data_IF_505236930317
#
_entry.id   IF_505236930317
#
_cell.length_a   1.000
_cell.length_b   1.000
_cell.length_c   1.000
_cell.angle_alpha   90.00
_cell.angle_beta   90.00
_cell.angle_gamma   90.00
#
_symmetry.space_group_name_H-M   'P 1'
#
loop_
_entity.id
_entity.type
_entity.pdbx_description
1 polymer ?
#
# COMPACT_ATOMS: atom_id res chain seq x y z
N UNK A 1 -17.10 41.25 48.68
CA UNK A 1 -16.32 39.83 49.11
C UNK A 1 -16.62 39.06 47.73
N UNK A 2 -15.26 39.09 47.00
CA UNK A 2 -14.89 38.47 45.38
C UNK A 2 -15.12 36.58 45.67
N UNK A 3 -15.86 36.38 44.35
CA UNK A 3 -16.18 34.64 44.36
C UNK A 3 -15.10 34.15 43.23
N UNK A 4 -13.48 33.90 43.65
CA UNK A 4 -12.95 33.42 42.80
C UNK A 4 -13.76 31.89 42.26
N UNK A 5 -14.23 32.05 40.98
CA UNK A 5 -14.40 30.53 40.63
C UNK A 5 -13.16 30.08 39.57
N UNK A 6 -12.42 29.39 40.37
CA UNK A 6 -11.40 28.83 39.85
C UNK A 6 -11.68 28.23 38.64
N UNK A 7 -11.04 28.38 37.36
CA UNK A 7 -10.66 28.02 35.70
C UNK A 7 -9.85 25.88 36.27
N UNK A 8 -10.74 25.07 35.86
CA UNK A 8 -10.29 23.37 36.25
C UNK A 8 -9.80 22.91 34.64
N UNK A 9 -8.26 23.42 34.93
CA UNK A 9 -7.01 23.11 33.52
C UNK A 9 -7.50 21.40 33.83
N UNK A 10 -8.61 20.65 32.93
CA UNK A 10 -8.37 19.63 32.53
C UNK A 10 -7.32 19.21 31.69
N UNK A 11 -6.06 18.26 32.60
CA UNK A 11 -4.87 18.51 31.26
C UNK A 11 -5.13 16.55 30.49
N UNK A 12 -5.55 16.68 29.11
CA UNK A 12 -5.81 15.41 28.35
C UNK A 12 -4.31 14.73 28.15
N UNK A 13 -3.73 13.46 28.93
CA UNK A 13 -2.66 13.47 28.89
C UNK A 13 -2.60 11.64 29.34
N UNK A 14 -3.17 10.68 29.63
CA UNK A 14 -3.17 9.30 30.22
C UNK A 14 -3.64 8.09 29.51
N UNK A 15 -4.85 8.61 27.93
CA UNK A 15 -4.97 7.27 27.87
C UNK A 15 -4.52 6.81 26.30
N UNK A 16 -3.18 7.76 25.60
CA UNK A 16 -2.39 7.51 24.71
C UNK A 16 -1.07 6.30 25.25
N UNK A 17 -0.24 6.20 25.86
CA UNK A 17 0.97 5.85 26.17
C UNK A 17 0.11 4.22 26.93
N UNK A 18 -1.30 3.49 27.31
CA UNK A 18 -1.45 2.44 27.13
C UNK A 18 -1.58 1.71 26.07
N UNK A 19 -2.16 2.83 24.96
CA UNK A 19 -2.67 2.35 23.73
C UNK A 19 -1.66 1.81 22.70
N UNK A 20 -0.36 2.76 23.06
CA UNK A 20 1.17 2.68 22.43
C UNK A 20 1.84 1.50 22.96
N UNK A 21 1.89 1.25 24.45
CA UNK A 21 2.27 -0.09 24.82
C UNK A 21 2.22 -0.87 24.11
N UNK A 22 0.51 -1.51 24.39
CA UNK A 22 -0.01 -2.96 23.71
C UNK A 22 0.00 -2.58 21.82
N UNK A 23 0.24 -1.48 21.14
CA UNK A 23 0.55 -1.66 19.84
C UNK A 23 1.77 -1.83 19.11
N UNK A 24 2.79 -1.51 20.34
CA UNK A 24 4.12 -2.28 19.82
C UNK A 24 4.71 -3.55 19.88
N UNK A 25 3.80 -4.50 21.36
CA UNK A 25 4.32 -5.64 21.37
C UNK A 25 3.50 -6.26 20.25
N UNK A 26 2.28 -5.96 20.36
CA UNK A 26 1.55 -6.94 18.76
C UNK A 26 1.99 -6.33 17.40
N UNK A 27 2.57 -5.53 17.30
CA UNK A 27 2.98 -4.99 16.06
C UNK A 27 4.51 -5.78 15.66
N UNK A 28 5.08 -5.83 17.03
CA UNK A 28 6.95 -6.36 17.02
C UNK A 28 6.08 -7.96 16.44
N UNK A 29 5.26 -9.03 16.99
CA UNK A 29 4.89 -10.37 17.03
C UNK A 29 4.07 -10.27 15.11
N UNK A 30 3.73 -9.12 15.33
CA UNK A 30 3.08 -9.37 13.29
C UNK A 30 3.98 -9.47 12.60
N UNK A 31 5.25 -8.54 12.94
CA UNK A 31 6.14 -7.66 12.25
C UNK A 31 6.94 -9.42 11.93
N UNK A 32 7.30 -10.21 12.68
CA UNK A 32 8.58 -11.18 12.64
C UNK A 32 7.61 -12.31 12.05
N UNK A 33 6.30 -12.94 12.12
CA UNK A 33 5.26 -14.01 11.57
C UNK A 33 5.43 -13.26 10.02
N UNK A 34 5.19 -11.72 9.91
CA UNK A 34 5.25 -11.32 8.64
C UNK A 34 6.36 -11.73 7.76
N UNK A 35 7.63 -11.22 7.89
CA UNK A 35 8.98 -11.84 8.07
C UNK A 35 9.36 -13.04 7.39
N UNK A 36 8.95 -13.77 8.17
CA UNK A 36 9.05 -15.49 8.15
C UNK A 36 8.02 -15.85 6.70
N UNK A 37 7.10 -15.46 7.00
CA UNK A 37 6.19 -16.09 5.79
C UNK A 37 6.77 -15.57 4.32
N UNK A 38 6.81 -13.91 4.36
CA UNK A 38 7.96 -12.73 3.30
C UNK A 38 8.70 -13.67 2.72
N UNK A 39 9.79 -14.39 3.55
CA UNK A 39 11.21 -14.80 3.33
C UNK A 39 10.48 -16.05 2.17
N UNK A 40 9.45 -16.65 2.44
CA UNK A 40 8.93 -17.98 1.60
C UNK A 40 8.04 -17.91 0.66
N UNK A 41 7.50 -16.86 1.11
CA UNK A 41 6.62 -16.31 -0.73
C UNK A 41 7.26 -15.35 -1.38
N UNK A 42 9.01 -14.95 -1.26
CA UNK A 42 9.42 -13.71 -1.93
C UNK A 42 9.55 -14.05 -3.56
N UNK A 43 10.04 -15.07 -3.95
CA UNK A 43 10.30 -15.63 -5.74
C UNK A 43 9.35 -15.63 -6.11
N UNK A 44 8.38 -16.31 -5.91
CA UNK A 44 6.95 -16.52 -6.12
C UNK A 44 6.04 -15.32 -6.27
N UNK A 45 5.71 -14.30 -5.38
CA UNK A 45 5.47 -13.00 -5.27
C UNK A 45 6.10 -12.05 -6.57
N UNK A 46 8.02 -11.91 -7.01
CA UNK A 46 8.81 -11.50 -7.21
C UNK A 46 7.93 -11.90 -8.94
N UNK A 47 8.00 -12.86 -9.10
CA UNK A 47 7.31 -13.51 -10.64
C UNK A 47 6.49 -13.26 -10.62
N UNK A 48 5.03 -13.37 -10.04
CA UNK A 48 3.71 -12.22 -10.16
C UNK A 48 3.60 -11.71 -10.74
N UNK A 49 4.80 -10.53 -9.69
CA UNK A 49 4.54 -9.28 -9.86
C UNK A 49 5.43 -8.66 -11.33
N UNK A 50 6.03 -9.32 -11.45
CA UNK A 50 6.89 -8.62 -12.71
C UNK A 50 6.11 -9.18 -13.70
N UNK A 51 5.15 -10.42 -13.95
CA UNK A 51 4.39 -10.40 -15.04
C UNK A 51 2.96 -9.67 -14.90
N UNK A 52 2.67 -9.31 -14.02
CA UNK A 52 1.41 -8.12 -14.24
C UNK A 52 1.71 -6.98 -14.17
N UNK A 53 3.00 -6.66 -14.18
CA UNK A 53 3.77 -5.02 -14.41
C UNK A 53 3.56 -5.20 -15.82
N UNK A 54 4.49 -6.26 -16.41
CA UNK A 54 4.29 -6.37 -18.06
C UNK A 54 2.95 -6.67 -18.57
N UNK A 55 2.46 -7.64 -18.48
CA UNK A 55 0.69 -7.61 -18.92
C UNK A 55 0.24 -5.98 -18.90
N UNK A 56 0.38 -5.33 -17.67
CA UNK A 56 0.21 -4.40 -17.26
C UNK A 56 0.59 -2.83 -18.46
N UNK A 57 1.77 -2.80 -18.54
CA UNK A 57 2.12 -2.14 -19.34
C UNK A 57 1.81 -1.90 -20.34
N UNK A 58 1.85 -3.73 -21.08
CA UNK A 58 1.32 -3.77 -22.55
C UNK A 58 -0.27 -3.28 -22.93
N UNK A 59 -1.00 -3.82 -21.83
CA UNK A 59 -2.22 -2.90 -21.87
C UNK A 59 -2.21 -1.67 -21.90
N UNK A 60 -1.70 -0.61 -21.34
CA UNK A 60 -1.48 0.55 -21.37
C UNK A 60 -0.85 0.98 -22.66
N UNK A 61 -0.33 0.36 -23.05
CA UNK A 61 0.40 0.97 -24.30
C UNK A 61 -0.67 0.71 -25.04
N UNK A 62 -1.44 -0.38 -25.47
CA UNK A 62 -2.82 -0.45 -26.24
C UNK A 62 -4.11 0.69 -25.91
N UNK A 63 -4.10 0.77 -25.03
CA UNK A 63 -4.81 1.70 -24.33
C UNK A 63 -4.52 3.38 -24.71
N UNK A 64 -3.40 3.51 -24.18
CA UNK A 64 -2.92 4.77 -25.23
C UNK A 64 -2.94 4.73 -26.82
N UNK A 65 -2.76 4.29 -26.96
CA UNK A 65 -3.15 3.87 -29.07
C UNK A 65 -4.16 4.30 -29.00
N UNK A 66 -4.88 2.94 -28.71
CA UNK A 66 -6.60 3.51 -28.61
C UNK A 66 -7.26 4.36 -28.38
N UNK A 67 -6.57 5.55 -27.32
CA UNK A 67 -6.71 6.91 -26.58
C UNK A 67 -6.59 8.09 -28.14
N UNK A 68 -5.17 8.01 -28.68
CA UNK A 68 -4.71 8.66 -29.72
C UNK A 68 -5.72 8.26 -31.07
N UNK A 69 -5.78 7.37 -31.50
CA UNK A 69 -6.68 6.88 -32.90
C UNK A 69 -8.29 7.77 -32.73
N UNK A 70 -8.69 8.01 -31.15
CA UNK A 70 -10.11 8.30 -30.79
C UNK A 70 -9.77 9.83 -30.91
N UNK A 71 -8.22 10.55 -30.74
CA UNK A 71 -8.54 11.95 -30.62
C UNK A 71 -8.13 12.72 -29.38
N UNK A 72 -7.57 11.87 -28.35
CA UNK A 72 -7.82 12.10 -26.95
C UNK A 72 -6.17 12.05 -26.60
N UNK A 73 -5.39 13.14 -27.24
CA UNK A 73 -3.99 13.40 -27.34
C UNK A 73 -3.65 13.57 -25.88
N UNK A 74 -4.20 14.51 -24.61
CA UNK A 74 -3.59 14.22 -23.56
C UNK A 74 -3.88 13.33 -22.43
N UNK A 75 -4.95 12.37 -22.50
CA UNK A 75 -5.25 11.22 -22.53
C UNK A 75 -3.68 10.07 -22.52
N UNK A 76 -4.24 9.96 -23.70
CA UNK A 76 -3.06 8.91 -24.54
C UNK A 76 -1.23 9.07 -24.10
N UNK A 77 -1.23 10.77 -23.59
CA UNK A 77 0.76 11.09 -23.68
C UNK A 77 0.59 10.97 -22.15
N UNK A 78 -0.73 10.90 -20.97
CA UNK A 78 -0.52 10.56 -19.61
C UNK A 78 -0.64 8.99 -19.51
N UNK A 79 -1.55 8.52 -20.42
CA UNK A 79 -1.25 6.47 -20.73
C UNK A 79 0.11 6.33 -21.01
N UNK A 80 0.79 6.86 -21.92
CA UNK A 80 2.03 6.27 -22.48
C UNK A 80 2.99 6.85 -21.59
N UNK A 81 2.84 8.11 -20.39
CA UNK A 81 3.64 8.41 -19.29
C UNK A 81 3.91 7.17 -18.21
N UNK A 82 2.41 6.91 -17.58
CA UNK A 82 2.89 6.10 -16.81
C UNK A 82 2.68 4.36 -17.20
N UNK A 83 2.75 4.31 -18.23
CA UNK A 83 3.30 2.76 -19.34
C UNK A 83 4.76 2.19 -19.46
N UNK A 84 5.87 3.95 -19.42
CA UNK A 84 7.00 3.96 -19.94
C UNK A 84 8.19 3.45 -18.19
N UNK A 85 6.85 4.82 -17.40
CA UNK A 85 7.79 4.56 -16.10
C UNK A 85 7.05 3.44 -15.30
N UNK A 86 5.86 2.48 -15.62
CA UNK A 86 5.96 0.99 -14.99
C UNK A 86 7.20 -0.12 -15.88
N UNK A 87 7.50 0.31 -16.66
CA UNK A 87 8.90 -0.38 -17.64
C UNK A 87 9.85 -0.07 -16.85
N UNK A 88 10.10 1.29 -17.13
CA UNK A 88 11.60 1.64 -15.94
C UNK A 88 11.32 1.11 -14.42
N UNK A 89 10.52 1.04 -13.91
CA UNK A 89 10.43 0.46 -12.37
C UNK A 89 10.31 -1.08 -12.49
N UNK A 90 10.01 -2.04 -14.07
CA UNK A 90 10.35 -3.10 -13.56
C UNK A 90 11.55 -3.97 -13.94
N UNK A 91 12.18 -2.73 -14.75
CA UNK A 91 13.65 -3.01 -14.75
C UNK A 91 14.53 -2.87 -13.70
N UNK A 92 14.26 -1.93 -12.71
CA UNK A 92 14.90 -1.23 -11.49
C UNK A 92 14.36 -2.40 -10.39
N UNK A 93 13.30 -3.09 -10.68
CA UNK A 93 12.68 -4.30 -9.57
C UNK A 93 13.89 -5.08 -10.04
N UNK A 94 14.14 -5.65 -11.01
CA UNK A 94 14.63 -6.91 -10.64
C UNK A 94 15.85 -6.80 -10.49
N UNK A 95 16.72 -5.42 -10.71
CA UNK A 95 18.35 -5.53 -9.72
C UNK A 95 18.12 -5.04 -8.45
N UNK A 96 16.83 -4.71 -7.83
CA UNK A 96 16.79 -4.18 -5.96
C UNK A 96 16.40 -5.45 -5.21
N UNK A 97 17.61 -4.96 -4.42
CA UNK A 97 16.60 -5.78 -3.01
C UNK A 97 15.64 -5.80 -2.18
N UNK A 98 15.52 -6.16 -1.27
CA UNK A 98 14.42 -5.87 -0.49
C UNK A 98 14.56 -5.10 0.66
N UNK A 99 16.00 -4.98 0.66
CA UNK A 99 16.58 -4.25 1.47
C UNK A 99 16.57 -2.91 1.45
N UNK A 100 16.73 -2.48 0.03
CA UNK A 100 16.75 -1.42 -0.59
C UNK A 100 15.24 -0.82 -0.76
N UNK A 101 14.28 -1.71 -0.72
CA UNK A 101 12.82 -1.69 -0.82
C UNK A 101 12.12 -1.02 0.72
N UNK A 102 12.66 -1.68 1.66
CA UNK A 102 12.61 -1.52 2.80
C UNK A 102 12.71 0.05 3.22
N UNK A 103 14.25 0.40 3.02
CA UNK A 103 14.49 1.69 3.03
C UNK A 103 13.97 2.69 3.09
N UNK A 104 13.25 2.48 1.41
CA UNK A 104 12.59 3.86 1.05
C UNK A 104 11.06 3.99 1.40
N UNK A 105 10.17 2.39 1.82
CA UNK A 105 8.87 2.72 2.61
C UNK A 105 9.56 3.01 4.07
N UNK A 106 10.83 3.06 4.74
CA UNK A 106 10.78 3.79 6.12
C UNK A 106 11.55 4.87 5.66
N UNK A 107 11.94 5.48 4.78
CA UNK A 107 11.77 6.90 4.50
C UNK A 107 10.41 7.86 3.74
N UNK A 108 9.64 6.96 2.64
CA UNK A 108 8.43 7.53 2.95
C UNK A 108 7.20 7.59 4.11
N UNK A 109 7.35 6.78 4.89
CA UNK A 109 6.47 6.92 6.15
C UNK A 109 7.23 8.03 7.11
N UNK A 110 8.30 8.59 6.78
CA UNK A 110 8.94 10.12 7.78
C UNK A 110 8.96 11.21 6.98
N UNK A 111 8.66 10.86 5.38
CA UNK A 111 8.54 12.09 5.00
C UNK A 111 7.34 12.37 4.77
N UNK A 112 6.45 11.98 4.17
CA UNK A 112 4.82 11.97 4.50
C UNK A 112 4.03 11.10 4.59
N UNK A 113 3.67 10.95 6.00
CA UNK A 113 3.39 10.34 7.15
C UNK A 113 1.72 10.06 6.45
N UNK A 114 1.23 11.18 6.17
CA UNK A 114 0.00 11.36 5.50
C UNK A 114 -0.31 9.76 4.27
N UNK A 115 0.98 9.84 3.45
CA UNK A 115 0.72 8.82 2.54
C UNK A 115 0.63 7.47 2.55
N UNK A 116 1.46 7.28 3.81
CA UNK A 116 1.97 6.10 4.50
C UNK A 116 0.42 5.80 5.20
N UNK A 117 -0.19 6.39 6.10
CA UNK A 117 -1.22 6.05 6.96
C UNK A 117 -1.95 5.81 5.44
N UNK A 118 -2.46 6.53 4.60
CA UNK A 118 -3.84 6.43 3.52
C UNK A 118 -3.19 5.26 2.90
N UNK A 119 -2.47 5.17 2.03
CA UNK A 119 -2.12 3.90 1.52
C UNK A 119 -2.09 2.82 2.65
N UNK A 120 -1.62 2.40 3.65
CA UNK A 120 -1.68 1.40 5.03
C UNK A 120 -3.68 1.17 5.17
N UNK A 121 -4.43 1.80 5.49
CA UNK A 121 -5.68 1.90 4.89
C UNK A 121 -6.15 1.61 3.83
N UNK A 122 -6.02 1.87 2.40
CA UNK A 122 -6.64 1.51 1.33
C UNK A 122 -5.94 0.24 1.08
N UNK A 123 -4.60 -0.52 1.35
CA UNK A 123 -4.16 -1.67 1.44
C UNK A 123 -5.11 -2.77 1.99
N UNK A 124 -5.76 -2.26 3.49
CA UNK A 124 -6.34 -2.97 4.25
C UNK A 124 -7.77 -3.41 3.55
N UNK A 125 -8.37 -2.31 3.02
CA UNK A 125 -9.36 -2.58 2.68
C UNK A 125 -9.71 -3.40 1.78
N UNK A 126 -8.64 -3.71 0.64
CA UNK A 126 -8.58 -4.50 -0.91
C UNK A 126 -7.86 -5.51 -0.16
N UNK A 127 -7.38 -5.95 0.82
CA UNK A 127 -7.25 -7.22 1.56
C UNK A 127 -8.46 -7.92 2.24
N UNK A 128 -9.28 -6.78 2.88
CA UNK A 128 -10.45 -7.28 3.30
C UNK A 128 -11.46 -7.42 2.10
N UNK A 129 -11.32 -6.89 0.97
CA UNK A 129 -12.22 -7.24 0.02
C UNK A 129 -11.49 -8.66 -0.71
N UNK A 130 -10.36 -8.82 -0.95
CA UNK A 130 -10.29 -10.03 -1.53
C UNK A 130 -10.40 -10.86 -0.80
N UNK A 131 -10.25 -11.15 0.71
CA UNK A 131 -10.19 -12.12 1.83
C UNK A 131 -12.41 -12.50 1.11
N UNK A 132 -12.99 -11.00 1.81
CA UNK A 132 -14.50 -11.42 1.58
C UNK A 132 -14.97 -12.29 0.09
N UNK A 133 -13.92 -11.79 -0.97
CA UNK A 133 -14.64 -12.55 -2.36
C UNK A 133 -13.99 -14.01 -2.50
N UNK A 134 -12.72 -14.14 -1.34
CA UNK A 134 -12.34 -15.39 -1.81
C UNK A 134 -13.16 -16.66 -0.84
N UNK A 135 -14.11 -15.63 -0.01
CA UNK A 135 -14.76 -16.40 0.95
C UNK A 135 -16.58 -17.16 0.62
N UNK A 136 -16.34 -16.32 -0.68
CA UNK A 136 -17.66 -16.60 -1.75
C UNK A 136 -18.09 -18.81 -1.30
N UNK A 137 -18.31 -18.98 -0.99
CA UNK A 137 -19.08 -20.75 -1.04
C UNK A 137 -19.62 -20.73 -2.46
N UNK A 138 -19.32 -21.83 -3.54
CA UNK A 138 -19.96 -22.12 -4.44
C UNK A 138 -21.05 -22.53 -4.18
N UNK A 139 -22.02 -21.83 -4.12
CA UNK A 139 -23.60 -22.12 -3.94
C UNK A 139 -23.46 -23.57 -4.74
N UNK A 140 -23.84 -24.65 -4.09
CA UNK A 140 -24.28 -25.92 -4.55
C UNK A 140 -25.21 -25.48 -6.04
N UNK A 141 -25.35 -26.27 -6.88
CA UNK A 141 -26.50 -26.51 -7.81
C UNK A 141 -26.67 -27.81 -6.90
N UNK A 142 -28.21 -27.85 -6.34
CA UNK A 142 -28.97 -29.29 -6.47
C UNK A 142 -30.47 -28.95 -6.98
#
# INVERSE_FOLDING_TARGET
MGASGGADSSKPGSNTDSVAGSARELGSEAVKAAQAKAKEGADTAKRTVSSTVSHGAEALGCAADSLRDQGEETLAQTTTSIASGLSEYAERLEKRTSEDLTQDLVRLARQNPTLFVLGSVGVGIALSRFFKASSRPSDGYS
#
